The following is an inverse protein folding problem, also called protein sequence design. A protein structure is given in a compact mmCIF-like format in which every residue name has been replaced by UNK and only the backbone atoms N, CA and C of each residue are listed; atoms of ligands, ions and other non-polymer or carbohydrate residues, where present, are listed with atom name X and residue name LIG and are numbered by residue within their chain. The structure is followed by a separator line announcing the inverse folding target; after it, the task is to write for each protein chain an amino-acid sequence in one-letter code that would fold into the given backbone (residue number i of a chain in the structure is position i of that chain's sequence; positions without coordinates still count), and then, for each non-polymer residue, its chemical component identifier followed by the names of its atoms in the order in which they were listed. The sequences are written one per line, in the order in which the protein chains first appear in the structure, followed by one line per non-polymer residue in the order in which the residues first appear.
data_IF_612873162949
#
_entry.id   IF_612873162949
#
_cell.length_a   1.000
_cell.length_b   1.000
_cell.length_c   1.000
_cell.angle_alpha   90.00
_cell.angle_beta   90.00
_cell.angle_gamma   90.00
#
_symmetry.space_group_name_H-M   'P 1'
#
loop_
_entity.id
_entity.type
_entity.pdbx_description
1 polymer ?
#
# COMPACT_ATOMS: atom_id res chain seq x y z
N UNK A 1 0.98 17.93 35.82
CA UNK A 1 0.16 18.98 34.14
C UNK A 1 -1.23 18.27 34.21
N UNK A 2 -0.88 17.08 33.66
CA UNK A 2 -2.68 16.64 33.63
C UNK A 2 -3.63 16.95 34.82
N UNK A 3 -4.91 16.85 33.90
CA UNK A 3 -5.93 17.73 34.71
C UNK A 3 -6.59 16.26 35.79
N UNK A 4 -6.48 15.23 35.38
CA UNK A 4 -6.78 13.86 36.45
C UNK A 4 -5.14 13.06 36.31
N UNK A 5 -4.44 13.04 37.75
CA UNK A 5 -3.51 12.21 37.74
C UNK A 5 -3.37 10.88 37.90
N UNK A 6 -4.43 10.60 37.98
CA UNK A 6 -5.22 8.94 38.29
C UNK A 6 -6.48 9.28 37.63
N UNK A 7 -7.29 7.89 36.59
CA UNK A 7 -8.15 7.89 36.31
C UNK A 7 -8.87 6.59 36.65
N UNK A 8 -10.22 5.96 37.07
CA UNK A 8 -10.66 5.06 37.21
C UNK A 8 -11.19 4.42 36.03
N UNK A 9 -10.41 3.07 35.27
CA UNK A 9 -10.93 2.33 34.55
C UNK A 9 -12.31 1.15 35.04
N UNK A 10 -13.34 1.16 34.69
CA UNK A 10 -14.56 0.31 35.20
C UNK A 10 -14.81 -0.56 33.84
N UNK A 11 -15.40 -1.72 34.26
CA UNK A 11 -16.26 -2.73 33.28
C UNK A 11 -17.39 -3.27 34.06
N UNK A 12 -18.40 -2.84 33.64
CA UNK A 12 -19.58 -3.25 34.12
C UNK A 12 -20.56 -4.91 33.60
N UNK A 13 -20.93 -6.15 33.70
CA UNK A 13 -20.78 -7.17 33.12
C UNK A 13 -21.63 -8.08 33.42
N UNK A 14 -22.88 -8.33 33.37
CA UNK A 14 -23.44 -9.89 34.19
C UNK A 14 -22.96 -11.21 33.51
N UNK A 15 -23.18 -12.19 34.09
CA UNK A 15 -22.46 -13.34 34.34
C UNK A 15 -22.49 -13.88 32.40
N UNK A 16 -23.00 -13.45 32.22
CA UNK A 16 -23.57 -13.88 30.07
C UNK A 16 -22.32 -13.39 29.94
N UNK A 17 -21.56 -12.31 30.07
CA UNK A 17 -20.52 -11.91 29.40
C UNK A 17 -18.87 -12.85 29.49
N UNK A 18 -19.09 -13.98 30.50
CA UNK A 18 -18.13 -15.21 30.79
C UNK A 18 -17.00 -14.24 31.02
N UNK A 19 -15.77 -15.10 30.92
CA UNK A 19 -14.49 -14.81 31.00
C UNK A 19 -13.68 -13.81 29.55
N UNK A 20 -14.62 -13.55 28.76
CA UNK A 20 -14.47 -12.67 27.69
C UNK A 20 -14.87 -11.50 27.81
N UNK A 21 -15.68 -10.91 28.76
CA UNK A 21 -15.80 -9.86 29.32
C UNK A 21 -14.20 -9.57 31.05
N UNK A 22 -14.33 -10.32 32.07
CA UNK A 22 -14.10 -10.37 32.67
C UNK A 22 -12.62 -10.77 33.08
N UNK A 23 -11.93 -11.32 31.19
CA UNK A 23 -10.47 -11.34 31.16
C UNK A 23 -9.90 -9.54 30.36
N UNK A 24 -10.51 -9.29 29.64
CA UNK A 24 -10.12 -8.53 28.63
C UNK A 24 -11.12 -7.02 28.98
N UNK A 25 -11.98 -6.70 29.31
CA UNK A 25 -13.01 -5.61 29.34
C UNK A 25 -12.46 -4.48 29.72
N UNK A 26 -11.62 -4.20 31.05
CA UNK A 26 -10.71 -4.05 31.76
C UNK A 26 -10.00 -3.20 31.07
N UNK A 27 -8.55 -4.02 31.07
CA UNK A 27 -7.39 -3.98 30.67
C UNK A 27 -7.57 -3.36 28.71
N UNK A 28 -8.27 -3.56 28.43
CA UNK A 28 -8.56 -2.79 27.11
C UNK A 28 -8.94 -1.51 27.44
N UNK A 29 -10.20 -1.29 28.41
CA UNK A 29 -10.31 0.29 28.45
C UNK A 29 -9.01 0.89 28.91
N UNK A 30 -8.09 0.97 29.76
CA UNK A 30 -7.02 0.87 30.18
C UNK A 30 -6.03 1.28 29.13
N UNK A 31 -5.31 0.43 27.75
CA UNK A 31 -5.00 0.66 26.65
C UNK A 31 -5.63 1.44 25.91
N UNK A 32 -7.31 1.52 25.42
CA UNK A 32 -7.69 2.50 24.79
C UNK A 32 -7.14 4.23 25.50
N UNK A 33 -6.98 3.84 26.73
CA UNK A 33 -6.53 5.66 27.48
C UNK A 33 -5.31 5.93 26.89
N UNK A 34 -4.87 5.03 27.42
CA UNK A 34 -3.31 5.13 26.86
C UNK A 34 -2.66 5.56 25.61
N UNK A 35 -2.90 5.07 24.88
CA UNK A 35 -2.69 4.80 23.41
C UNK A 35 -3.02 6.40 23.18
N UNK A 36 -4.84 6.72 23.10
CA UNK A 36 -5.10 7.73 22.37
C UNK A 36 -4.90 9.17 23.45
N UNK A 37 -4.07 8.72 24.89
CA UNK A 37 -3.36 9.86 25.38
C UNK A 37 -2.53 10.30 24.82
N UNK A 38 -1.86 9.30 24.45
CA UNK A 38 -0.10 9.32 23.59
C UNK A 38 -0.37 10.67 22.40
N UNK A 39 -1.53 10.04 21.48
CA UNK A 39 -1.64 10.80 20.47
C UNK A 39 -2.42 12.11 20.52
N UNK A 40 -3.44 12.58 21.75
CA UNK A 40 -3.82 13.59 21.88
C UNK A 40 -3.66 14.57 22.82
N UNK A 41 -4.10 14.44 24.37
CA UNK A 41 -3.83 15.54 25.07
C UNK A 41 -4.13 14.32 26.60
N UNK A 42 -4.02 14.69 27.43
CA UNK A 42 -4.48 14.06 28.79
C UNK A 42 -5.91 13.91 29.16
N UNK A 43 -6.41 12.60 29.42
CA UNK A 43 -7.74 12.88 29.40
C UNK A 43 -8.02 13.49 30.99
N UNK A 44 -9.33 14.19 30.77
CA UNK A 44 -9.34 15.42 31.52
C UNK A 44 -10.74 15.10 32.75
N UNK A 45 -11.20 13.42 32.73
CA UNK A 45 -12.29 13.30 33.27
C UNK A 45 -11.74 12.03 34.29
N UNK A 46 -12.57 12.15 35.91
CA UNK A 46 -12.29 11.07 36.42
C UNK A 46 -12.39 9.43 36.51
N UNK A 47 -13.48 9.16 35.25
CA UNK A 47 -13.50 7.76 35.06
C UNK A 47 -13.70 7.52 33.98
N UNK A 48 -13.72 5.97 33.36
CA UNK A 48 -13.71 5.59 31.87
C UNK A 48 -14.89 4.51 31.80
N UNK A 49 -15.71 3.97 31.70
CA UNK A 49 -16.60 3.26 31.94
C UNK A 49 -17.22 1.84 30.55
N UNK A 50 -16.57 0.66 30.68
CA UNK A 50 -17.47 0.24 29.36
C UNK A 50 -18.67 -1.06 29.97
N UNK A 51 -20.08 -0.50 29.43
CA UNK A 51 -20.86 -1.35 29.89
C UNK A 51 -21.37 -2.41 28.94
N UNK A 52 -21.94 -3.89 29.36
CA UNK A 52 -21.70 -4.77 28.93
C UNK A 52 -23.83 -4.53 28.56
N UNK A 53 -24.07 -4.33 27.05
CA UNK A 53 -25.02 -4.52 26.29
C UNK A 53 -25.16 -5.38 25.22
N UNK A 54 -25.32 -6.48 25.60
CA UNK A 54 -24.95 -7.80 24.30
C UNK A 54 -26.07 -7.62 23.40
N UNK A 55 -26.57 -6.97 22.42
CA UNK A 55 -27.36 -6.55 21.45
C UNK A 55 -27.12 -5.19 20.88
N UNK A 56 -26.00 -4.53 21.30
CA UNK A 56 -25.67 -3.60 20.13
C UNK A 56 -24.28 -3.66 20.34
N UNK A 57 -23.80 -3.21 18.58
CA UNK A 57 -22.41 -3.16 18.53
C UNK A 57 -21.63 -2.45 19.10
N UNK A 58 -21.51 -0.80 19.78
CA UNK A 58 -21.34 -0.27 20.20
C UNK A 58 -21.96 1.09 20.49
N UNK A 59 -22.09 1.81 21.62
CA UNK A 59 -22.60 3.10 21.42
C UNK A 59 -21.48 4.06 23.04
N UNK A 60 -21.07 5.42 22.70
CA UNK A 60 -20.49 6.44 23.22
C UNK A 60 -21.26 7.13 24.04
N UNK A 61 -21.06 7.55 24.39
CA UNK A 61 -21.31 8.77 25.65
C UNK A 61 -19.90 9.39 26.62
N UNK A 62 -20.14 10.83 27.27
CA UNK A 62 -19.22 10.92 28.03
C UNK A 62 -18.59 9.98 29.22
N UNK A 63 -17.75 9.43 29.39
CA UNK A 63 -17.38 9.02 30.58
C UNK A 63 -18.05 7.16 30.56
N UNK A 64 -18.41 7.00 29.83
CA UNK A 64 -19.51 5.83 29.57
C UNK A 64 -19.72 5.11 28.29
N UNK A 65 -19.67 4.06 27.98
CA UNK A 65 -20.03 3.26 26.60
C UNK A 65 -20.56 2.04 27.05
N UNK A 66 -21.29 1.46 26.20
CA UNK A 66 -22.20 0.40 25.65
C UNK A 66 -21.67 -0.45 24.71
N UNK A 67 -21.14 -1.68 24.89
CA UNK A 67 -20.21 -2.71 24.20
C UNK A 67 -20.81 -4.23 23.90
N UNK A 68 -20.94 -4.41 22.81
CA UNK A 68 -21.45 -6.02 22.58
C UNK A 68 -20.14 -6.74 22.68
N UNK A 69 -19.93 -7.87 22.51
CA UNK A 69 -21.29 -9.36 22.45
C UNK A 69 -21.45 -9.78 23.96
N UNK A 70 -21.94 -10.70 24.20
CA UNK A 70 -22.16 -12.11 24.85
C UNK A 70 -21.84 -13.23 24.56
N UNK A 71 -20.92 -13.84 25.71
CA UNK A 71 -20.85 -15.34 25.20
C UNK A 71 -22.11 -16.13 24.98
N UNK A 72 -21.73 -16.79 24.12
CA UNK A 72 -22.51 -18.04 23.80
C UNK A 72 -22.58 -19.04 25.04
N UNK A 73 -23.56 -19.68 25.36
CA UNK A 73 -24.35 -20.89 26.35
C UNK A 73 -24.64 -21.89 25.68
N UNK A 74 -24.44 -23.44 26.01
CA UNK A 74 -24.25 -24.32 25.41
C UNK A 74 -24.79 -25.34 25.81
N UNK A 75 -25.56 -26.13 25.78
CA UNK A 75 -25.97 -27.19 26.57
C UNK A 75 -25.73 -27.18 27.40
N UNK A 76 -24.73 -28.18 27.53
CA UNK A 76 -23.67 -28.47 28.90
C UNK A 76 -23.67 -27.02 30.34
N UNK A 77 -24.57 -26.18 30.32
CA UNK A 77 -24.54 -25.03 30.25
C UNK A 77 -23.26 -24.49 30.15
N UNK A 78 -22.12 -24.44 29.82
CA UNK A 78 -20.83 -23.94 29.46
C UNK A 78 -20.98 -22.64 28.90
N UNK A 79 -19.93 -22.21 28.97
CA UNK A 79 -20.34 -20.07 27.89
C UNK A 79 -19.08 -20.68 27.24
N UNK A 80 -19.33 -20.01 25.55
CA UNK A 80 -17.91 -20.12 24.79
C UNK A 80 -18.18 -18.88 24.11
N UNK A 81 -17.03 -18.08 22.94
CA UNK A 81 -16.80 -17.67 22.53
C UNK A 81 -15.98 -17.84 21.29
N UNK A 82 -16.23 -16.83 19.84
CA UNK A 82 -14.99 -16.92 18.85
C UNK A 82 -14.12 -16.40 18.41
N UNK A 83 -13.39 -16.51 17.98
CA UNK A 83 -11.98 -15.55 17.91
C UNK A 83 -12.65 -14.17 17.43
N UNK A 84 -13.58 -14.49 16.29
CA UNK A 84 -14.57 -13.25 15.82
C UNK A 84 -15.26 -12.52 16.86
N UNK A 85 -15.80 -13.08 17.89
CA UNK A 85 -16.18 -12.34 18.85
C UNK A 85 -15.80 -11.72 19.87
N UNK A 86 -14.00 -12.22 20.25
CA UNK A 86 -12.86 -11.75 20.77
C UNK A 86 -12.44 -10.23 20.58
N UNK A 87 -12.15 -10.47 18.96
CA UNK A 87 -11.33 -9.23 18.33
C UNK A 87 -13.00 -8.40 18.39
N UNK A 88 -14.08 -8.70 18.19
CA UNK A 88 -15.14 -7.49 18.21
C UNK A 88 -15.18 -7.25 19.47
N UNK A 89 -15.05 -7.79 20.70
CA UNK A 89 -14.95 -6.89 21.86
C UNK A 89 -13.84 -6.08 22.19
N UNK A 90 -13.05 -6.34 22.07
CA UNK A 90 -11.63 -5.70 22.09
C UNK A 90 -11.58 -4.19 21.04
N UNK A 91 -12.15 -4.82 19.58
CA UNK A 91 -11.97 -3.39 18.92
C UNK A 91 -13.10 -2.23 19.28
N UNK A 92 -14.80 -3.52 19.41
CA UNK A 92 -15.19 -2.10 20.04
C UNK A 92 -14.85 -1.62 21.50
N UNK A 93 -14.86 -1.78 22.15
CA UNK A 93 -14.45 -1.00 23.45
C UNK A 93 -13.10 -0.07 22.92
N UNK A 94 -12.14 -0.30 23.17
CA UNK A 94 -11.20 0.91 21.75
C UNK A 94 -12.08 1.49 21.47
N UNK A 95 -13.01 1.40 20.33
CA UNK A 95 -13.34 2.54 19.39
C UNK A 95 -14.45 3.56 20.36
N UNK A 96 -15.39 2.69 21.14
CA UNK A 96 -15.97 3.53 21.88
C UNK A 96 -16.08 4.43 23.41
N UNK A 97 -14.48 3.84 23.81
CA UNK A 97 -13.52 4.56 24.63
C UNK A 97 -12.72 5.16 23.85
N UNK A 98 -12.27 5.35 22.87
CA UNK A 98 -11.90 6.61 21.63
C UNK A 98 -12.79 7.59 21.64
N UNK A 99 -14.41 7.20 21.23
CA UNK A 99 -14.96 8.63 21.19
C UNK A 99 -15.17 9.75 22.28
N UNK A 100 -14.77 8.99 23.54
CA UNK A 100 -13.90 10.07 24.57
C UNK A 100 -13.38 11.21 24.45
N UNK A 101 -12.34 11.33 23.23
CA UNK A 101 -11.46 12.03 22.45
C UNK A 101 -12.06 12.56 21.48
N UNK A 102 -12.75 11.61 20.51
CA UNK A 102 -13.27 12.32 18.98
C UNK A 102 -14.65 11.93 19.28
N UNK A 103 -15.72 12.63 19.34
CA UNK A 103 -15.89 13.77 19.05
C UNK A 103 -16.32 14.51 20.73
N UNK A 104 -16.46 13.58 21.75
CA UNK A 104 -17.00 14.20 23.15
C UNK A 104 -15.92 15.75 23.50
N UNK A 105 -14.64 15.36 23.33
CA UNK A 105 -14.11 16.48 23.60
C UNK A 105 -13.22 17.24 22.61
N UNK A 106 -12.80 16.58 21.66
CA UNK A 106 -12.74 17.85 20.32
C UNK A 106 -14.17 17.45 19.57
N UNK A 107 -14.81 18.14 19.32
CA UNK A 107 -16.30 18.11 18.78
C UNK A 107 -16.12 18.24 17.65
N UNK A 108 -16.99 17.64 16.36
CA UNK A 108 -16.89 17.89 15.13
C UNK A 108 -18.90 18.42 14.81
N UNK A 109 -19.22 18.21 13.62
CA UNK A 109 -20.71 18.64 13.13
C UNK A 109 -20.94 17.15 12.55
N UNK A 110 -21.22 16.08 13.38
CA UNK A 110 -21.32 14.38 12.76
C UNK A 110 -22.49 14.41 11.37
N UNK A 111 -23.21 14.92 11.17
CA UNK A 111 -24.20 15.04 10.18
C UNK A 111 -23.83 15.80 9.18
N UNK A 112 -22.77 16.72 9.43
CA UNK A 112 -21.84 17.27 7.53
C UNK A 112 -20.47 16.28 7.62
N UNK A 113 -20.08 15.56 8.73
CA UNK A 113 -18.56 15.75 8.69
C UNK A 113 -18.54 14.14 9.50
N UNK A 114 -19.16 13.04 9.44
CA UNK A 114 -19.20 11.86 10.24
C UNK A 114 -18.05 11.18 9.63
N UNK A 115 -17.02 11.23 9.27
CA UNK A 115 -15.86 10.81 9.44
C UNK A 115 -14.61 11.40 9.83
N UNK A 116 -15.52 12.97 10.98
CA UNK A 116 -14.26 13.41 11.73
C UNK A 116 -14.31 12.51 13.00
N UNK A 117 -15.85 11.86 13.08
CA UNK A 117 -16.05 11.49 14.71
C UNK A 117 -15.66 10.14 14.25
N UNK A 118 -15.67 9.38 13.05
CA UNK A 118 -15.86 8.23 12.88
C UNK A 118 -14.20 7.68 12.13
N UNK A 119 -13.78 8.11 11.08
CA UNK A 119 -12.52 8.29 11.12
C UNK A 119 -11.38 8.32 12.12
N UNK A 120 -11.48 9.29 12.35
CA UNK A 120 -10.43 9.90 13.24
C UNK A 120 -10.35 8.93 14.06
N UNK A 121 -11.24 8.44 15.03
CA UNK A 121 -11.22 7.74 16.03
C UNK A 121 -11.05 5.59 15.21
N UNK A 122 -11.51 5.90 14.50
CA UNK A 122 -10.81 4.44 13.68
C UNK A 122 -9.43 4.41 13.43
N UNK A 123 -8.92 5.55 13.15
CA UNK A 123 -7.60 5.49 12.82
C UNK A 123 -7.00 5.43 13.97
N UNK A 124 -7.02 5.84 15.16
CA UNK A 124 -6.65 5.67 16.46
C UNK A 124 -6.72 3.87 17.42
N UNK A 125 -8.38 3.64 16.78
CA UNK A 125 -8.52 2.12 16.90
C UNK A 125 -7.70 1.52 16.12
N UNK A 126 -7.38 1.67 15.10
CA UNK A 126 -6.71 0.64 14.39
C UNK A 126 -5.36 0.72 14.76
N UNK A 127 -4.98 2.04 15.33
CA UNK A 127 -3.57 1.90 16.00
C UNK A 127 -3.26 1.00 17.51
N UNK A 128 -4.42 1.57 18.14
CA UNK A 128 -4.77 0.67 19.66
C UNK A 128 -4.90 -1.29 19.38
N UNK A 129 -5.70 -1.35 18.08
CA UNK A 129 -5.96 -2.88 17.84
C UNK A 129 -4.44 -3.56 17.67
N UNK A 130 -3.31 -3.00 16.62
CA UNK A 130 -2.48 -3.53 16.60
C UNK A 130 -1.18 -3.36 17.57
N UNK A 131 -1.34 -2.63 18.94
CA UNK A 131 -0.53 -2.46 20.17
C UNK A 131 -1.11 -3.36 20.56
N UNK A 132 -2.60 -3.88 20.35
CA UNK A 132 -3.12 -4.85 21.47
C UNK A 132 -2.53 -6.50 21.11
N UNK A 133 -2.95 -6.71 19.85
CA UNK A 133 -2.43 -8.16 19.33
C UNK A 133 -2.39 -7.87 17.79
N UNK A 134 -0.91 -8.30 17.13
CA UNK A 134 -0.50 -7.79 15.48
C UNK A 134 -1.20 -9.20 14.85
N UNK A 135 -1.14 -9.99 15.77
CA UNK A 135 -1.76 -11.74 14.97
C UNK A 135 -3.27 -11.26 14.47
N UNK A 136 -4.03 -10.75 15.21
CA UNK A 136 -5.35 -10.60 15.16
C UNK A 136 -5.42 -9.44 13.54
N UNK A 137 -6.13 -9.97 12.89
CA UNK A 137 -6.60 -9.49 11.71
C UNK A 137 -7.83 -8.19 12.17
N UNK A 138 -7.61 -6.71 12.20
CA UNK A 138 -8.01 -6.07 11.80
C UNK A 138 -8.66 -5.45 10.73
N UNK A 139 -8.40 -5.89 9.68
CA UNK A 139 -9.21 -5.41 8.38
C UNK A 139 -8.88 -3.53 8.03
N UNK A 140 -7.70 -3.23 8.65
CA UNK A 140 -6.97 -1.70 8.40
C UNK A 140 -6.28 -1.40 8.05
N UNK A 141 -6.15 -2.34 7.05
CA UNK A 141 -4.85 -1.89 6.23
C UNK A 141 -5.36 -1.33 4.53
N UNK A 142 -4.70 -0.60 3.88
CA UNK A 142 -4.80 0.21 3.04
C UNK A 142 -5.49 -1.12 1.84
N UNK A 143 -4.73 -2.39 1.76
CA UNK A 143 -4.68 -2.80 0.72
C UNK A 143 -6.87 -3.55 0.70
N UNK A 144 -6.99 -3.14 1.77
CA UNK A 144 -8.52 -3.89 2.19
C UNK A 144 -9.59 -3.16 1.87
N UNK A 145 -9.13 -1.47 1.53
CA UNK A 145 -10.28 -0.63 1.34
C UNK A 145 -10.49 -0.54 -0.21
N UNK A 146 -9.26 -0.97 -1.05
CA UNK A 146 -9.16 -1.28 -2.85
C UNK A 146 -10.59 -1.51 -3.48
N UNK A 147 -11.52 -2.34 -3.35
CA UNK A 147 -12.59 -2.82 -3.35
C UNK A 147 -13.68 -1.93 -3.10
N UNK A 148 -13.75 -1.22 -2.20
CA UNK A 148 -14.64 0.04 -1.98
C UNK A 148 -13.99 0.95 -3.00
N UNK A 149 -12.86 1.35 -2.88
CA UNK A 149 -12.48 2.57 -3.41
C UNK A 149 -12.62 2.27 -5.24
N UNK A 150 -12.75 1.09 -5.91
CA UNK A 150 -13.43 1.02 -7.65
C UNK A 150 -14.86 0.78 -7.56
N UNK A 151 -15.46 0.93 -6.41
CA UNK A 151 -16.86 0.63 -6.54
C UNK A 151 -17.78 1.39 -7.38
N UNK A 152 -19.09 1.17 -7.39
CA UNK A 152 -19.74 2.25 -8.21
C UNK A 152 -20.56 3.04 -7.03
N UNK A 153 -20.27 2.27 -5.90
CA UNK A 153 -21.22 2.80 -4.50
C UNK A 153 -20.94 3.64 -3.75
N UNK A 154 -18.98 3.87 -3.96
CA UNK A 154 -18.18 5.17 -3.67
C UNK A 154 -18.78 6.78 -3.68
N UNK A 155 -18.80 7.17 -3.12
CA UNK A 155 -18.73 8.89 -2.65
C UNK A 155 -17.73 9.18 -2.16
N UNK A 156 -17.28 10.96 -2.16
CA UNK A 156 -16.26 11.53 -1.32
C UNK A 156 -16.69 11.70 0.18
N UNK A 157 -15.24 11.22 0.77
CA UNK A 157 -15.49 11.26 2.26
C UNK A 157 -16.09 12.42 2.70
N UNK A 158 -15.88 13.26 1.52
CA UNK A 158 -16.89 14.91 2.46
C UNK A 158 -18.11 14.64 2.46
N UNK A 159 -18.26 13.53 1.59
CA UNK A 159 -19.90 13.65 1.84
C UNK A 159 -21.15 13.82 3.05
N UNK A 160 -22.06 14.42 3.07
CA UNK A 160 -23.18 14.63 4.01
C UNK A 160 -23.78 12.75 4.62
N UNK A 161 -23.46 12.94 5.96
CA UNK A 161 -23.85 11.32 6.28
C UNK A 161 -25.18 10.80 5.76
N UNK A 162 -26.26 11.72 5.62
CA UNK A 162 -27.92 11.04 5.51
C UNK A 162 -28.05 10.83 3.55
N UNK A 163 -26.60 10.92 2.92
CA UNK A 163 -25.99 10.80 1.61
C UNK A 163 -25.45 9.30 1.20
N UNK A 164 -24.79 9.23 2.63
CA UNK A 164 -23.62 8.34 2.56
C UNK A 164 -24.55 6.89 1.99
N UNK A 165 -24.10 5.46 1.02
CA UNK A 165 -24.21 4.62 0.03
C UNK A 165 -23.96 3.79 1.10
N UNK A 166 -22.88 3.61 1.83
CA UNK A 166 -21.78 2.41 2.80
C UNK A 166 -21.55 3.55 3.67
N UNK A 167 -22.14 3.21 4.69
CA UNK A 167 -21.47 4.38 5.32
C UNK A 167 -20.09 3.65 5.92
N UNK A 168 -20.19 2.10 6.65
CA UNK A 168 -18.93 1.48 6.95
C UNK A 168 -17.61 1.97 6.45
N UNK A 169 -17.33 2.03 5.45
CA UNK A 169 -16.50 1.81 4.71
C UNK A 169 -15.97 3.76 4.15
N UNK A 170 -16.76 4.40 3.78
CA UNK A 170 -16.78 5.81 3.46
C UNK A 170 -16.15 7.06 5.01
N UNK A 171 -17.07 6.89 6.14
CA UNK A 171 -16.45 7.38 6.99
C UNK A 171 -16.15 6.79 8.09
N UNK A 172 -15.58 5.39 8.13
CA UNK A 172 -14.37 4.64 9.05
C UNK A 172 -13.64 4.01 7.83
N UNK A 173 -13.67 3.16 7.04
CA UNK A 173 -12.54 2.53 6.30
C UNK A 173 -11.75 3.42 5.74
N UNK A 174 -12.12 4.39 4.80
CA UNK A 174 -11.10 4.82 3.46
C UNK A 174 -10.53 6.37 4.35
N UNK A 175 -11.35 6.73 5.26
CA UNK A 175 -10.46 7.90 6.16
C UNK A 175 -9.67 7.51 6.95
N UNK A 176 -9.77 6.16 7.58
CA UNK A 176 -8.18 5.17 8.40
C UNK A 176 -7.45 5.06 7.23
N UNK A 177 -7.67 4.55 6.39
CA UNK A 177 -6.57 3.99 5.44
C UNK A 177 -5.87 5.43 5.25
N UNK A 178 -6.42 6.22 4.66
CA UNK A 178 -5.70 7.87 4.50
C UNK A 178 -5.19 7.93 5.27
N UNK A 179 -5.46 8.00 7.06
CA UNK A 179 -4.65 8.34 7.78
C UNK A 179 -3.23 7.73 7.94
N UNK A 180 -3.34 6.52 8.06
CA UNK A 180 -2.80 5.55 7.96
C UNK A 180 -1.16 5.49 6.28
N UNK A 181 -2.13 5.70 5.64
CA UNK A 181 -1.19 5.98 4.83
C UNK A 181 0.22 7.44 4.81
N UNK A 182 -0.93 7.94 4.92
CA UNK A 182 -0.24 9.52 5.55
C UNK A 182 0.43 9.76 6.41
N UNK A 183 0.67 8.80 7.45
CA UNK A 183 1.80 8.49 8.73
C UNK A 183 2.91 7.62 8.10
N UNK A 184 2.49 6.21 7.65
CA UNK A 184 3.84 5.43 7.52
C UNK A 184 4.41 6.17 5.99
N UNK A 185 3.92 6.17 4.92
CA UNK A 185 4.24 6.53 3.73
C UNK A 185 4.46 7.76 3.34
N UNK A 186 4.00 9.07 3.92
CA UNK A 186 3.93 10.29 3.07
C UNK A 186 5.27 11.08 4.33
N UNK A 187 4.68 11.11 5.01
CA UNK A 187 4.62 12.28 6.48
C UNK A 187 5.83 11.56 7.28
N UNK A 188 5.84 10.11 7.83
CA UNK A 188 6.69 9.49 8.79
C UNK A 188 5.78 9.53 10.05
N UNK A 189 6.06 8.70 10.92
CA UNK A 189 5.75 8.81 12.37
C UNK A 189 5.74 10.29 12.96
N UNK A 190 7.00 10.45 13.16
CA UNK A 190 7.22 11.63 13.71
C UNK A 190 6.42 12.83 13.61
N UNK A 191 6.46 12.96 12.25
CA UNK A 191 5.95 14.41 12.33
C UNK A 191 4.27 14.26 11.81
N UNK A 192 4.16 12.96 11.42
CA UNK A 192 1.85 12.82 11.90
C UNK A 192 1.84 12.83 13.15
N UNK A 193 2.41 11.95 13.80
CA UNK A 193 2.58 12.01 15.87
C UNK A 193 2.37 13.55 16.30
N UNK A 194 3.26 14.62 15.94
CA UNK A 194 3.14 15.92 16.66
C UNK A 194 1.56 16.27 15.60
N UNK A 195 1.56 16.13 14.33
CA UNK A 195 1.00 17.16 14.06
C UNK A 195 -0.58 16.71 14.23
N UNK A 196 -1.01 15.68 14.76
CA UNK A 196 -1.99 15.20 15.10
C UNK A 196 -2.59 15.38 16.55
N UNK A 197 -1.21 15.32 17.23
CA UNK A 197 -1.41 16.32 18.74
C UNK A 197 -1.57 17.15 19.10
N UNK A 198 -0.90 18.11 17.80
CA UNK A 198 -1.47 19.92 18.07
C UNK A 198 -2.74 20.08 17.50
N UNK A 199 -3.18 19.31 16.52
CA UNK A 199 -4.52 19.33 16.23
C UNK A 199 -5.56 18.90 17.29
N UNK A 200 -5.21 17.66 18.15
CA UNK A 200 -5.89 17.60 19.28
C UNK A 200 -6.18 18.86 20.22
N UNK A 201 -4.59 19.19 20.80
CA UNK A 201 -4.84 20.42 21.83
C UNK A 201 -4.98 21.41 21.60
N UNK A 202 -4.94 22.05 20.07
CA UNK A 202 -5.62 23.13 20.08
C UNK A 202 -7.32 23.48 20.02
N UNK A 203 -7.95 22.32 19.76
CA UNK A 203 -8.97 21.82 19.51
C UNK A 203 -9.60 21.16 20.23
N UNK A 204 -9.17 20.84 21.31
CA UNK A 204 -9.58 20.53 22.89
C UNK A 204 -10.71 21.07 23.45
N UNK A 205 -12.19 21.00 23.54
CA UNK A 205 -13.41 21.36 23.83
C UNK A 205 -13.74 22.37 22.88
N UNK A 206 -13.44 22.64 21.68
CA UNK A 206 -13.64 23.30 20.61
C UNK A 206 -14.39 22.53 19.57
N UNK A 207 -15.09 23.42 18.52
CA UNK A 207 -15.78 22.37 17.21
C UNK A 207 -15.56 22.79 15.96
N UNK A 208 -13.83 22.18 15.57
CA UNK A 208 -13.23 22.31 14.40
C UNK A 208 -14.02 22.07 13.35
N UNK A 209 -13.66 22.12 11.93
CA UNK A 209 -13.93 21.88 11.00
C UNK A 209 -12.96 21.06 9.76
N UNK A 210 -13.37 20.32 9.04
CA UNK A 210 -12.23 19.64 8.32
C UNK A 210 -11.20 20.59 7.68
N UNK A 211 -11.51 21.98 7.38
CA UNK A 211 -10.58 22.47 7.13
C UNK A 211 -9.37 22.85 8.07
N UNK A 212 -9.61 23.11 9.17
CA UNK A 212 -9.43 23.59 10.77
C UNK A 212 -8.34 22.13 11.08
N UNK A 213 -8.35 20.77 10.95
CA UNK A 213 -8.00 19.46 10.67
C UNK A 213 -6.45 19.02 9.71
N UNK A 214 -7.30 20.06 8.24
CA UNK A 214 -6.24 19.44 7.06
C UNK A 214 -5.07 21.04 7.46
N UNK A 215 -5.40 22.19 7.42
CA UNK A 215 -4.72 23.23 8.00
C UNK A 215 -3.54 22.55 9.14
N UNK A 216 -3.73 22.38 10.40
CA UNK A 216 -3.55 21.98 11.33
C UNK A 216 -1.94 20.95 10.98
N UNK A 217 -2.65 19.93 10.53
CA UNK A 217 -1.99 18.63 9.71
C UNK A 217 -0.55 19.42 8.68
N UNK A 218 -0.90 20.42 8.27
CA UNK A 218 0.00 20.99 6.93
C UNK A 218 0.62 21.88 7.99
N UNK A 219 0.35 22.93 8.78
CA UNK A 219 1.19 23.90 9.73
C UNK A 219 1.67 23.25 10.40
N UNK A 220 1.74 22.08 11.30
CA UNK A 220 2.67 21.21 12.29
C UNK A 220 3.47 20.39 11.89
N UNK A 221 3.16 19.95 10.55
CA UNK A 221 4.10 18.80 9.76
C UNK A 221 5.13 19.68 8.66
N UNK A 222 4.55 21.14 8.54
CA UNK A 222 5.24 21.52 7.62
C UNK A 222 5.45 20.79 5.70
N UNK A 223 4.56 20.23 5.60
CA UNK A 223 4.34 19.84 4.31
C UNK A 223 3.16 20.05 3.96
N UNK A 224 3.41 20.27 2.36
CA UNK A 224 1.72 20.61 1.72
C UNK A 224 1.07 19.15 1.18
N UNK A 225 -0.30 19.37 1.96
CA UNK A 225 -0.53 17.94 1.50
C UNK A 225 -1.97 18.26 0.75
N UNK A 226 -2.41 19.50 0.25
CA UNK A 226 -3.27 19.87 -0.32
C UNK A 226 -3.80 18.85 -1.57
N UNK A 227 -2.90 17.78 -2.80
CA UNK A 227 -3.12 16.96 -3.48
C UNK A 227 -3.35 16.12 -2.48
N UNK A 228 -3.31 15.54 -1.58
CA UNK A 228 -3.41 14.42 -0.63
C UNK A 228 -4.85 14.75 -0.21
N UNK A 229 -5.26 15.55 0.24
CA UNK A 229 -6.35 15.92 1.37
C UNK A 229 -7.53 15.71 -0.40
N UNK A 230 -6.95 16.72 -1.11
CA UNK A 230 -8.01 16.43 -2.42
C UNK A 230 -8.24 15.42 -2.79
N UNK A 231 -7.32 14.71 -2.95
CA UNK A 231 -7.56 12.92 -3.86
C UNK A 231 -8.65 11.79 -3.17
N UNK A 232 -7.70 12.01 -1.44
CA UNK A 232 -8.48 11.07 -0.77
C UNK A 232 -9.66 11.56 -0.44
N UNK A 233 -10.06 13.05 0.43
CA UNK A 233 -11.53 13.42 0.73
C UNK A 233 -12.44 13.83 -0.19
N UNK A 234 -11.88 14.58 -1.57
CA UNK A 234 -13.02 15.44 -2.53
C UNK A 234 -13.02 14.83 -3.72
N UNK A 235 -12.54 13.53 -3.94
CA UNK A 235 -12.79 12.40 -4.96
C UNK A 235 -13.38 11.34 -4.66
N UNK A 236 -13.42 10.75 -5.94
CA UNK A 236 -13.38 8.97 -5.75
C UNK A 236 -12.66 8.41 -6.74
N UNK A 237 -11.92 8.95 -7.12
CA UNK A 237 -9.95 8.76 -7.76
C UNK A 237 -9.76 7.56 -6.59
N UNK A 238 -9.43 6.52 -7.26
CA UNK A 238 -8.59 5.71 -6.38
C UNK A 238 -6.73 5.41 -6.45
N UNK A 239 -6.35 4.35 -5.90
CA UNK A 239 -4.59 4.14 -6.40
C UNK A 239 -4.69 3.23 -7.10
N UNK A 240 -3.86 3.19 -8.62
CA UNK A 240 -3.68 2.37 -9.71
C UNK A 240 -2.88 3.03 -10.75
N UNK A 241 -1.11 2.35 -10.25
CA UNK A 241 0.32 2.84 -10.56
C UNK A 241 0.63 1.60 -11.23
N UNK A 242 0.27 1.46 -13.03
CA UNK A 242 0.94 0.75 -13.43
C UNK A 242 2.47 0.89 -14.30
N UNK A 243 3.32 0.00 -14.01
CA UNK A 243 4.80 -0.28 -14.46
C UNK A 243 4.39 -0.67 -15.54
N UNK A 244 4.44 0.35 -16.97
CA UNK A 244 3.82 -0.28 -18.49
C UNK A 244 4.56 -0.93 -18.84
N UNK A 245 6.25 -0.46 -18.64
CA UNK A 245 7.06 -0.96 -19.53
C UNK A 245 8.27 -0.65 -19.00
N UNK A 246 9.63 -1.04 -19.19
CA UNK A 246 11.27 -1.01 -18.70
C UNK A 246 11.96 -1.26 -20.42
N UNK A 247 12.57 -0.38 -20.32
CA UNK A 247 14.03 -0.39 -21.62
C UNK A 247 14.82 -0.68 -21.32
N UNK A 248 15.78 -1.83 -21.58
CA UNK A 248 17.31 -1.99 -20.58
C UNK A 248 17.52 -1.20 -22.13
N UNK A 249 19.05 -0.24 -21.56
CA UNK A 249 19.56 0.03 -22.83
C UNK A 249 21.12 0.34 -22.08
N UNK A 250 22.00 0.19 -23.46
CA UNK A 250 23.18 0.70 -22.92
C UNK A 250 23.88 1.99 -23.85
N UNK A 251 25.04 2.52 -23.14
CA UNK A 251 25.91 3.72 -24.09
C UNK A 251 26.01 3.06 -25.41
N UNK A 252 25.39 3.68 -26.54
CA UNK A 252 26.17 4.06 -27.81
C UNK A 252 27.64 4.49 -27.44
N UNK A 253 28.34 3.45 -27.79
CA UNK A 253 30.01 4.48 -27.64
C UNK A 253 30.47 4.64 -29.41
N UNK A 254 29.96 4.77 -29.88
CA UNK A 254 30.93 5.46 -31.13
C UNK A 254 31.45 4.59 -31.92
N UNK A 255 31.60 3.80 -30.97
CA UNK A 255 33.33 2.74 -31.34
C UNK A 255 33.01 1.97 -32.24
N UNK A 256 32.80 1.16 -33.61
CA UNK A 256 32.59 0.49 -34.43
C UNK A 256 32.74 -0.90 -33.85
N UNK A 257 34.05 -1.04 -33.23
CA UNK A 257 34.82 -2.27 -33.09
C UNK A 257 33.73 -2.80 -31.63
N UNK A 258 33.63 -1.82 -30.51
CA UNK A 258 32.16 -2.08 -29.79
C UNK A 258 31.00 -2.58 -30.39
N UNK A 259 30.65 -1.37 -30.87
CA UNK A 259 29.28 -1.20 -31.05
C UNK A 259 28.32 -2.54 -32.41
N UNK A 260 29.16 -3.01 -33.31
CA UNK A 260 29.02 -3.39 -34.67
C UNK A 260 29.46 -5.31 -33.54
N UNK A 261 30.08 -5.60 -32.65
CA UNK A 261 29.88 -6.47 -31.99
C UNK A 261 28.71 -6.76 -31.01
N UNK A 262 28.27 -5.91 -30.23
CA UNK A 262 26.98 -5.84 -29.58
C UNK A 262 26.19 -6.08 -30.51
N UNK A 263 25.92 -5.27 -31.47
CA UNK A 263 24.64 -5.50 -32.70
C UNK A 263 24.86 -7.08 -33.44
N UNK A 264 25.53 -7.50 -33.85
CA UNK A 264 25.83 -8.81 -33.81
C UNK A 264 25.31 -10.01 -33.04
N UNK A 265 25.80 -9.54 -31.70
CA UNK A 265 25.26 -10.16 -30.59
C UNK A 265 23.55 -10.06 -30.83
N UNK A 266 22.92 -9.33 -30.66
CA UNK A 266 21.75 -8.77 -30.32
C UNK A 266 21.03 -9.74 -31.60
N UNK A 267 21.66 -9.47 -33.07
CA UNK A 267 20.89 -10.01 -33.81
C UNK A 267 20.79 -12.02 -34.16
N UNK A 268 22.03 -11.98 -33.26
CA UNK A 268 22.22 -13.77 -33.81
C UNK A 268 22.04 -14.22 -32.55
N UNK A 269 21.19 -13.52 -31.44
CA UNK A 269 20.36 -14.11 -30.16
C UNK A 269 18.67 -13.52 -30.43
N UNK A 270 18.46 -13.21 -32.03
CA UNK A 270 17.18 -13.60 -32.71
C UNK A 270 16.46 -14.92 -32.80
N UNK A 271 15.27 -15.24 -32.38
CA UNK A 271 14.72 -16.67 -32.86
C UNK A 271 15.05 -17.06 -34.43
N UNK A 272 15.69 -18.15 -35.06
CA UNK A 272 16.14 -18.48 -36.21
C UNK A 272 14.42 -18.19 -37.17
N UNK A 273 14.62 -18.08 -38.45
CA UNK A 273 14.06 -18.15 -39.43
C UNK A 273 13.16 -19.67 -39.26
N UNK A 274 11.86 -20.09 -38.73
CA UNK A 274 10.50 -21.09 -38.99
C UNK A 274 10.87 -21.64 -39.90
N UNK A 275 11.07 -21.26 -41.07
CA UNK A 275 10.89 -21.94 -42.43
C UNK A 275 12.39 -22.48 -42.87
N UNK A 276 13.44 -21.87 -42.52
CA UNK A 276 14.62 -22.61 -42.09
C UNK A 276 15.11 -23.85 -41.97
N UNK A 277 14.35 -23.57 -40.17
CA UNK A 277 14.47 -24.84 -39.26
C UNK A 277 13.44 -26.01 -39.48
N UNK A 278 12.43 -25.27 -39.98
CA UNK A 278 11.39 -26.54 -41.02
C UNK A 278 12.21 -27.62 -42.04
N UNK A 279 12.34 -26.65 -42.87
CA UNK A 279 13.43 -27.16 -44.19
C UNK A 279 14.35 -27.88 -43.99
N UNK A 280 15.79 -27.29 -42.96
CA UNK A 280 16.69 -28.10 -42.57
C UNK A 280 16.04 -29.66 -41.60
N UNK A 281 15.17 -29.95 -40.41
CA UNK A 281 14.11 -30.76 -40.59
C UNK A 281 13.69 -32.00 -41.62
N UNK A 282 13.39 -31.31 -42.59
CA UNK A 282 12.37 -32.21 -43.88
C UNK A 282 14.16 -32.39 -44.63
N UNK A 283 15.90 -32.26 -44.22
CA UNK A 283 16.74 -32.68 -44.69
C UNK A 283 17.11 -31.82 -46.12
N UNK A 284 16.24 -30.47 -46.95
CA UNK A 284 16.58 -29.73 -47.76
C UNK A 284 17.82 -29.38 -47.87
N UNK A 285 18.63 -29.30 -48.65
CA UNK A 285 20.40 -28.40 -48.40
C UNK A 285 19.64 -27.09 -49.53
N UNK A 286 20.19 -26.35 -48.99
CA UNK A 286 20.11 -24.82 -49.70
C UNK A 286 20.77 -24.63 -50.68
N UNK A 287 21.12 -24.10 -51.35
CA UNK A 287 21.43 -23.63 -52.82
C UNK A 287 23.09 -23.54 -52.75
N UNK A 288 23.64 -22.78 -52.15
CA UNK A 288 24.61 -22.55 -51.33
C UNK A 288 25.46 -24.07 -51.22
N UNK A 289 24.53 -24.69 -50.00
CA UNK A 289 25.35 -25.97 -49.54
C UNK A 289 25.49 -27.10 -50.68
N UNK A 290 24.91 -26.89 -52.01
CA UNK A 290 24.87 -27.72 -52.89
C UNK A 290 25.53 -27.10 -54.05
N UNK A 291 26.25 -25.87 -54.18
CA UNK A 291 27.06 -25.68 -54.64
C UNK A 291 27.91 -24.19 -53.93
N UNK A 292 29.07 -25.09 -53.53
CA UNK A 292 30.10 -23.68 -53.10
C UNK A 292 30.39 -22.65 -53.38
N UNK A 293 31.08 -23.11 -54.93
CA UNK A 293 31.41 -22.20 -55.75
C UNK A 293 30.72 -20.85 -55.97
N UNK A 294 29.73 -20.98 -55.54
CA UNK A 294 28.88 -19.41 -55.58
C UNK A 294 28.34 -18.41 -54.35
N UNK A 295 29.96 -18.93 -53.58
CA UNK A 295 30.11 -17.79 -52.10
C UNK A 295 30.88 -16.97 -52.75
N UNK A 296 30.94 -15.50 -51.73
CA UNK A 296 31.45 -14.90 -51.85
C UNK A 296 32.16 -13.88 -50.94
N UNK A 297 32.56 -12.73 -50.87
CA UNK A 297 33.26 -11.86 -49.55
C UNK A 297 32.39 -11.76 -48.18
N UNK A 298 31.01 -12.13 -48.70
CA UNK A 298 29.60 -11.82 -47.58
C UNK A 298 29.42 -12.83 -47.23
N UNK A 299 29.65 -14.00 -47.82
CA UNK A 299 29.28 -14.87 -47.26
C UNK A 299 30.61 -15.55 -45.90
N UNK A 300 31.38 -14.72 -45.72
CA UNK A 300 32.06 -14.46 -44.65
C UNK A 300 32.54 -13.05 -43.59
N UNK A 301 31.75 -12.15 -44.87
CA UNK A 301 31.71 -10.67 -43.99
C UNK A 301 30.66 -9.99 -43.62
N UNK A 302 29.57 -9.60 -42.55
CA UNK A 302 28.19 -9.29 -42.57
C UNK A 302 28.25 -7.86 -42.54
N UNK A 303 26.86 -7.37 -42.47
CA UNK A 303 27.04 -6.05 -42.29
C UNK A 303 27.65 -5.15 -40.87
N UNK A 304 27.72 -6.32 -39.83
CA UNK A 304 28.54 -5.79 -38.99
C UNK A 304 30.22 -5.63 -39.49
N UNK A 305 31.00 -6.32 -40.10
CA UNK A 305 32.17 -6.23 -40.34
C UNK A 305 32.90 -4.82 -40.21
N UNK A 306 33.20 -4.67 -39.66
CA UNK A 306 34.00 -3.18 -39.02
C UNK A 306 35.27 -3.08 -40.46
N UNK A 307 35.02 -1.76 -40.74
CA UNK A 307 36.06 -1.41 -42.16
C UNK A 307 36.58 -0.27 -41.63
N UNK A 308 38.11 0.40 -42.49
CA UNK A 308 38.39 1.63 -42.36
C UNK A 308 38.02 3.05 -42.46
N UNK A 309 36.57 2.84 -42.82
CA UNK A 309 35.88 3.92 -43.04
C UNK A 309 35.43 4.61 -41.80
N UNK A 310 34.64 3.43 -41.12
CA UNK A 310 34.18 3.03 -39.87
C UNK A 310 34.76 3.88 -38.87
N UNK A 311 36.20 3.35 -38.87
CA UNK A 311 37.28 3.77 -37.44
C UNK A 311 37.89 5.06 -37.93
N UNK A 312 37.79 5.75 -39.21
CA UNK A 312 37.99 6.99 -39.50
C UNK A 312 36.82 7.92 -39.02
N UNK A 313 35.50 7.67 -38.98
CA UNK A 313 34.51 8.39 -38.92
C UNK A 313 34.43 8.25 -37.33
N UNK A 314 34.74 7.12 -36.19
CA UNK A 314 35.24 7.32 -34.89
C UNK A 314 35.95 8.66 -34.63
N UNK A 315 37.48 8.41 -35.43
CA UNK A 315 38.34 9.19 -34.73
C UNK A 315 38.10 10.39 -34.74
N UNK A 316 37.16 11.10 -36.65
CA UNK A 316 36.72 12.27 -36.33
C UNK A 316 35.54 12.59 -35.71
N UNK A 317 34.97 11.89 -35.19
CA UNK A 317 33.94 12.31 -33.96
C UNK A 317 34.71 12.45 -32.97
N UNK A 318 35.47 11.81 -32.42
CA UNK A 318 36.14 11.96 -31.29
C UNK A 318 37.25 13.53 -31.00
N UNK A 319 37.73 13.87 -32.28
CA UNK A 319 38.44 15.02 -32.57
C UNK A 319 37.57 16.00 -32.29
N UNK A 320 36.24 15.99 -33.20
CA UNK A 320 35.32 17.16 -33.02
C UNK A 320 34.80 17.14 -31.47
N UNK A 321 34.93 16.68 -30.59
CA UNK A 321 34.29 16.87 -29.26
C UNK A 321 35.35 17.79 -28.43
N UNK A 322 34.50 18.42 -27.77
CA UNK A 322 35.26 19.34 -26.44
C UNK A 322 36.00 18.39 -25.25
N UNK A 323 36.95 18.97 -24.79
CA UNK A 323 37.77 18.19 -23.53
C UNK A 323 36.81 17.37 -22.46
N UNK A 324 35.75 18.05 -22.43
CA UNK A 324 35.17 17.84 -21.41
C UNK A 324 34.31 16.70 -21.41
N UNK A 325 33.93 16.93 -22.74
CA UNK A 325 32.74 16.29 -23.22
C UNK A 325 33.77 14.89 -24.05
N UNK A 326 34.75 14.83 -24.71
CA UNK A 326 35.58 13.64 -24.85
C UNK A 326 36.21 12.28 -23.37
N UNK A 327 36.24 13.57 -21.88
CA UNK A 327 36.57 13.25 -20.97
C UNK A 327 35.16 12.13 -20.32
N UNK A 328 33.75 13.10 -20.61
CA UNK A 328 32.97 12.37 -20.17
C UNK A 328 32.86 11.32 -21.16
N UNK A 329 32.28 10.89 -22.05
CA UNK A 329 32.43 9.95 -23.18
C UNK A 329 33.34 8.57 -22.17
N UNK A 330 34.56 9.05 -22.36
CA UNK A 330 35.53 8.14 -22.44
C UNK A 330 35.38 7.66 -20.28
N UNK A 331 34.85 8.50 -19.65
CA UNK A 331 34.47 7.69 -18.24
C UNK A 331 33.02 6.83 -18.17
N UNK A 332 32.13 7.35 -18.93
CA UNK A 332 30.60 6.56 -19.63
C UNK A 332 30.84 5.55 -20.12
N UNK A 333 32.21 5.29 -21.05
CA UNK A 333 32.40 3.92 -22.02
C UNK A 333 33.49 3.00 -20.50
N UNK A 334 34.37 3.80 -19.88
CA UNK A 334 34.90 2.59 -18.61
C UNK A 334 33.82 2.39 -17.47
N UNK A 335 33.06 2.80 -17.61
CA UNK A 335 31.81 2.46 -16.63
C UNK A 335 30.66 1.46 -16.87
N UNK A 336 30.77 1.32 -17.98
CA UNK A 336 29.95 0.44 -18.73
C UNK A 336 28.76 0.19 -18.13
N UNK A 337 27.84 1.67 -17.64
CA UNK A 337 26.69 1.15 -16.53
C UNK A 337 25.12 0.54 -17.66
N UNK A 338 24.22 -0.07 -17.32
CA UNK A 338 23.29 -0.55 -17.34
C UNK A 338 22.05 1.05 -17.32
N UNK A 339 21.50 1.28 -18.03
CA UNK A 339 20.15 2.25 -18.08
C UNK A 339 18.93 1.49 -18.50
N UNK A 340 17.83 2.27 -17.36
CA UNK A 340 16.89 1.60 -17.79
C UNK A 340 15.40 2.81 -17.19
N UNK A 341 14.82 2.56 -18.49
CA UNK A 341 13.43 3.46 -18.59
C UNK A 341 12.14 2.98 -18.26
N UNK A 342 11.90 3.32 -17.12
CA UNK A 342 10.85 2.87 -16.43
C UNK A 342 9.49 3.94 -17.09
N UNK A 343 8.26 3.33 -17.41
CA UNK A 343 7.45 4.02 -17.89
C UNK A 343 6.00 3.79 -17.24
N UNK A 344 5.50 4.57 -16.43
CA UNK A 344 4.40 4.01 -15.21
C UNK A 344 3.80 4.76 -15.67
N UNK A 345 1.76 4.66 -15.35
CA UNK A 345 0.74 5.25 -15.38
C UNK A 345 0.01 5.70 -14.74
N UNK A 346 -0.75 7.00 -14.24
CA UNK A 346 -1.42 6.63 -13.27
C UNK A 346 -2.83 6.16 -13.59
N UNK A 347 -3.57 5.39 -13.60
CA UNK A 347 -5.01 4.74 -14.47
C UNK A 347 -5.67 5.27 -13.40
N UNK A 348 -6.01 5.02 -11.95
CA UNK A 348 -6.80 5.27 -11.20
C UNK A 348 -7.18 6.72 -10.68
N UNK A 349 -6.08 7.86 -11.24
CA UNK A 349 -6.59 9.08 -10.85
C UNK A 349 -5.58 9.96 -9.69
N UNK A 350 -5.50 8.87 -8.60
CA UNK A 350 -5.15 9.40 -7.23
C UNK A 350 -3.89 9.58 -7.35
N UNK A 351 -3.05 10.71 -7.05
CA UNK A 351 -1.63 11.06 -6.94
C UNK A 351 -1.86 10.37 -5.44
N UNK A 352 -0.11 9.71 -5.65
CA UNK A 352 0.92 8.86 -4.78
C UNK A 352 2.11 8.48 -5.01
N UNK A 353 2.75 8.49 -3.95
CA UNK A 353 4.31 8.23 -4.25
C UNK A 353 4.38 7.00 -5.25
N UNK A 354 5.53 6.97 -5.44
CA UNK A 354 6.31 5.61 -6.41
C UNK A 354 7.06 5.13 -5.63
N UNK A 355 6.44 3.74 -4.66
CA UNK A 355 7.79 3.12 -3.91
C UNK A 355 7.88 1.79 -4.92
N UNK A 356 9.21 1.66 -5.06
CA UNK A 356 9.57 0.45 -5.88
C UNK A 356 10.75 -0.06 -5.39
N UNK A 357 10.53 -1.21 -5.18
CA UNK A 357 11.83 -2.36 -4.84
C UNK A 357 12.04 -3.21 -6.30
N UNK A 358 13.35 -2.61 -6.50
CA UNK A 358 14.68 -3.65 -7.72
C UNK A 358 15.49 -4.52 -7.29
N UNK A 359 14.86 -5.74 -8.19
CA UNK A 359 15.89 -6.85 -7.58
C UNK A 359 16.86 -6.84 -8.70
N UNK A 360 18.23 -6.99 -8.59
CA UNK A 360 19.37 -7.13 -9.12
C UNK A 360 19.84 -8.96 -9.77
N UNK A 361 19.90 -8.69 -10.80
CA UNK A 361 20.72 -9.88 -11.12
C UNK A 361 21.32 -11.05 -10.05
N UNK A 362 22.79 -10.28 -9.67
CA UNK A 362 23.00 -10.56 -8.50
C UNK A 362 22.11 -11.19 -6.94
N UNK A 363 20.85 -10.70 -7.03
CA UNK A 363 19.83 -10.99 -5.77
C UNK A 363 20.16 -10.16 -4.90
N UNK A 364 21.13 -8.98 -4.83
CA UNK A 364 20.65 -7.69 -4.03
C UNK A 364 19.05 -7.20 -4.75
N UNK A 365 19.02 -5.86 -3.60
CA UNK A 365 17.63 -5.27 -3.47
C UNK A 365 17.60 -4.06 -3.37
N UNK A 366 17.16 -3.19 -4.07
CA UNK A 366 17.31 -1.69 -3.51
C UNK A 366 15.90 -0.98 -3.12
N UNK A 367 15.79 -0.56 -2.06
CA UNK A 367 14.41 0.20 -2.52
C UNK A 367 13.97 2.08 -2.71
N UNK A 368 13.65 2.50 -3.77
CA UNK A 368 13.64 3.62 -4.30
C UNK A 368 12.21 3.94 -3.72
N UNK A 369 12.14 5.37 -3.23
CA UNK A 369 10.85 6.04 -3.14
C UNK A 369 10.79 7.29 -4.05
N UNK A 370 9.61 7.33 -5.41
CA UNK A 370 9.27 8.76 -6.04
C UNK A 370 8.48 9.35 -5.30
N UNK A 371 8.57 10.42 -5.19
CA UNK A 371 7.82 11.13 -4.34
C UNK A 371 6.54 11.78 -5.36
N UNK A 372 5.43 11.91 -4.66
CA UNK A 372 3.88 12.20 -5.30
C UNK A 372 4.01 13.72 -6.07
N UNK A 373 5.27 14.46 -5.99
CA UNK A 373 5.30 15.70 -6.59
C UNK A 373 5.81 15.32 -8.30
N UNK A 374 6.60 14.05 -8.19
CA UNK A 374 6.84 13.52 -9.55
C UNK A 374 5.89 13.60 -10.46
N UNK A 375 4.61 13.35 -10.50
CA UNK A 375 3.42 13.46 -11.06
C UNK A 375 3.50 15.00 -11.46
N UNK A 376 3.71 16.31 -10.70
CA UNK A 376 3.59 17.29 -11.17
C UNK A 376 3.35 18.13 -12.95
N UNK A 377 4.43 17.44 -13.27
CA UNK A 377 4.36 18.16 -14.63
C UNK A 377 3.54 16.98 -15.91
N UNK A 378 3.34 15.79 -15.32
CA UNK A 378 2.71 14.50 -16.32
C UNK A 378 1.85 13.49 -15.59
N UNK A 379 0.81 13.86 -15.02
CA UNK A 379 -0.49 14.01 -14.04
C UNK A 379 -0.74 11.89 -14.24
N UNK A 380 -1.15 11.82 -15.77
CA UNK A 380 -0.93 10.70 -16.00
C UNK A 380 -0.14 10.05 -16.59
N UNK A 381 1.28 10.19 -17.22
CA UNK A 381 2.40 9.11 -17.27
C UNK A 381 3.66 10.12 -16.82
N UNK A 382 4.34 9.08 -16.34
CA UNK A 382 5.99 9.44 -15.86
C UNK A 382 6.87 8.54 -16.63
N UNK A 383 7.97 8.82 -17.11
CA UNK A 383 9.65 8.10 -17.49
C UNK A 383 10.10 8.54 -16.18
N UNK A 384 10.90 7.50 -16.00
CA UNK A 384 12.09 7.63 -15.03
C UNK A 384 13.39 7.05 -15.68
N UNK A 385 14.55 7.66 -15.43
CA UNK A 385 15.81 6.74 -15.91
C UNK A 385 16.18 6.40 -14.45
N UNK A 386 16.73 5.32 -14.71
CA UNK A 386 17.56 4.59 -13.14
C UNK A 386 18.80 4.37 -14.75
N UNK A 387 20.18 4.15 -13.41
CA UNK A 387 21.24 3.53 -13.79
C UNK A 387 21.81 2.84 -13.18
N UNK A 388 22.37 1.80 -13.36
CA UNK A 388 22.58 0.66 -12.58
C UNK A 388 24.42 0.29 -13.00
N UNK A 389 25.42 -0.41 -11.96
CA UNK A 389 25.84 -0.95 -12.54
C UNK A 389 25.99 -2.47 -12.85
N UNK A 390 24.78 -2.86 -11.67
CA UNK A 390 24.28 -4.08 -11.87
C UNK A 390 23.17 -4.42 -12.93
N UNK A 391 23.28 -5.15 -13.58
CA UNK A 391 22.00 -5.97 -14.53
C UNK A 391 20.40 -6.69 -13.59
N UNK A 392 19.30 -5.05 -13.71
CA UNK A 392 17.99 -5.29 -12.90
C UNK A 392 17.57 -6.11 -13.74
N UNK A 393 16.77 -7.62 -12.64
CA UNK A 393 16.18 -8.56 -12.67
C UNK A 393 14.74 -8.63 -12.96
N UNK A 394 14.41 -7.56 -11.80
CA UNK A 394 12.86 -7.32 -11.14
C UNK A 394 12.66 -6.08 -10.60
N UNK A 395 11.60 -5.48 -11.18
CA UNK A 395 11.11 -4.52 -10.33
C UNK A 395 9.57 -4.31 -9.98
N UNK A 396 9.55 -3.67 -8.92
CA UNK A 396 7.62 -4.14 -8.25
C UNK A 396 7.48 -2.92 -7.80
N UNK A 397 6.34 -2.32 -7.83
CA UNK A 397 5.76 -1.08 -7.46
C UNK A 397 4.53 -1.62 -6.48
N UNK A 398 4.47 -0.61 -5.40
CA UNK A 398 4.17 -1.10 -3.99
C UNK A 398 4.32 -2.27 -3.58
N UNK A 399 5.45 -3.01 -3.31
CA UNK A 399 6.11 -4.37 -2.80
C UNK A 399 5.33 -4.92 -1.46
N UNK A 400 4.97 -3.48 -0.76
CA UNK A 400 4.71 -3.66 0.76
C UNK A 400 3.07 -3.57 0.79
N UNK A 401 2.39 -3.01 -0.29
CA UNK A 401 1.21 -2.59 -0.27
C UNK A 401 0.91 -1.61 -0.09
N UNK A 402 1.46 -0.70 0.76
CA UNK A 402 1.03 0.79 1.55
C UNK A 402 0.44 1.80 1.02
N UNK A 403 -0.17 2.01 -0.10
CA UNK A 403 -0.67 2.82 -1.18
C UNK A 403 -2.40 2.47 -1.17
N UNK A 404 -2.57 1.29 -1.36
CA UNK A 404 -3.74 1.11 -1.49
C UNK A 404 -4.31 0.83 -3.05
N UNK A 405 -3.26 0.41 -3.79
CA UNK A 405 -3.10 -0.01 -5.29
C UNK A 405 -4.38 -1.02 -5.68
N UNK A 406 -5.02 -0.90 -6.48
CA UNK A 406 -6.09 -1.53 -6.78
C UNK A 406 -5.67 -2.42 -7.50
N UNK A 407 -4.57 -2.63 -8.44
CA UNK A 407 -4.77 -3.65 -9.33
C UNK A 407 -2.95 -3.83 -9.34
N UNK A 408 -2.53 -5.02 -8.32
CA UNK A 408 -1.39 -5.38 -7.88
C UNK A 408 -0.41 -6.18 -9.08
N UNK A 409 -1.74 -6.64 -9.64
CA UNK A 409 -1.14 -7.44 -11.13
C UNK A 409 -0.10 -6.23 -12.29
N UNK A 410 -0.34 -5.31 -12.05
CA UNK A 410 0.36 -4.40 -13.03
C UNK A 410 1.16 -3.67 -12.58
N UNK A 411 1.71 -3.80 -11.13
CA UNK A 411 3.20 -3.47 -10.50
C UNK A 411 3.89 -4.68 -10.76
N UNK A 412 4.07 -5.52 -11.60
CA UNK A 412 5.68 -6.75 -11.75
C UNK A 412 5.76 -6.22 -12.76
N UNK A 413 7.43 -5.99 -13.49
CA UNK A 413 7.67 -6.02 -14.00
C UNK A 413 9.62 -7.15 -13.79
N UNK A 414 9.24 -8.22 -14.89
CA UNK A 414 8.31 -8.69 -16.09
C UNK A 414 6.64 -9.48 -15.36
N UNK A 415 5.83 -9.51 -15.94
CA UNK A 415 4.38 -9.27 -15.50
C UNK A 415 5.01 -11.14 -15.13
N UNK A 416 3.96 -11.66 -14.17
CA UNK A 416 3.71 -12.58 -12.95
C UNK A 416 2.08 -13.49 -13.59
N UNK A 417 2.37 -14.56 -13.27
CA UNK A 417 1.20 -15.24 -13.26
C UNK A 417 -0.02 -14.86 -12.12
N UNK A 418 -1.07 -14.59 -12.42
CA UNK A 418 -1.85 -14.80 -11.54
C UNK A 418 -2.81 -15.48 -10.67
N UNK A 419 -2.30 -16.06 -9.37
CA UNK A 419 -2.85 -17.37 -8.48
C UNK A 419 -4.72 -17.35 -8.64
N UNK A 420 -5.13 -18.38 -9.05
CA UNK A 420 -6.74 -18.10 -8.90
C UNK A 420 -6.98 -19.98 -8.49
N UNK A 421 -8.30 -19.69 -7.60
CA UNK A 421 -8.67 -20.66 -6.86
C UNK A 421 -9.99 -21.37 -7.87
N UNK A 422 -10.04 -22.28 -8.10
CA UNK A 422 -11.43 -23.30 -8.32
C UNK A 422 -11.93 -23.58 -7.48
N UNK A 423 -13.32 -22.87 -7.13
CA UNK A 423 -14.35 -23.50 -6.04
C UNK A 423 -15.43 -24.91 -6.57
N UNK A 424 -15.50 -25.13 -5.35
CA UNK A 424 -16.79 -26.56 -6.29
C UNK A 424 -18.14 -25.61 -5.59
N UNK A 425 -18.96 -25.80 -6.86
CA UNK A 425 -20.34 -25.46 -6.62
C UNK A 425 -21.17 -25.77 -5.78
N UNK A 426 -20.90 -26.34 -5.05
CA UNK A 426 -22.06 -27.12 -3.75
C UNK A 426 -21.24 -26.76 -2.59
N UNK A 427 -21.09 -25.32 -2.00
CA UNK A 427 -20.70 -24.95 -1.22
C UNK A 427 -21.88 -24.06 -0.01
N UNK A 428 -22.42 -24.51 0.55
CA UNK A 428 -22.91 -23.27 1.38
C UNK A 428 -22.11 -21.93 1.44
N UNK A 429 -22.88 -20.61 1.98
CA UNK A 429 -22.05 -19.45 1.97
C UNK A 429 -21.09 -19.97 2.87
N UNK A 430 -19.61 -19.11 2.07
CA UNK A 430 -18.37 -19.31 3.14
C UNK A 430 -18.55 -18.65 4.46
N UNK A 431 -18.99 -19.26 5.83
CA UNK A 431 -18.42 -18.36 6.90
C UNK A 431 -17.22 -18.26 7.46
N UNK A 432 -17.09 -16.76 7.63
CA UNK A 432 -15.79 -16.52 8.43
C UNK A 432 -14.80 -17.65 9.29
N UNK A 433 -13.70 -17.90 9.00
CA UNK A 433 -13.04 -18.76 9.77
C UNK A 433 -13.11 -18.32 11.36
N UNK A 434 -13.12 -17.10 11.16
CA UNK A 434 -12.91 -16.27 12.80
C UNK A 434 -14.13 -16.66 13.66
N UNK A 435 -15.50 -17.07 13.19
CA UNK A 435 -16.61 -17.01 13.30
C UNK A 435 -16.92 -18.40 14.10
N UNK A 436 -15.90 -19.57 13.65
CA UNK A 436 -15.79 -20.77 14.29
C UNK A 436 -15.62 -20.88 16.11
N UNK A 437 -17.00 -21.80 16.14
CA UNK A 437 -16.34 -21.90 17.79
C UNK A 437 -15.46 -23.01 17.90
N UNK A 438 -14.13 -22.70 17.45
CA UNK A 438 -12.97 -23.85 18.15
C UNK A 438 -13.31 -24.16 19.73
N UNK A 439 -13.50 -23.23 20.60
CA UNK A 439 -13.57 -23.46 22.26
C UNK A 439 -14.40 -24.70 22.11
N UNK A 440 -15.50 -24.87 21.60
CA UNK A 440 -16.78 -26.01 21.80
C UNK A 440 -16.41 -27.25 20.99
N UNK A 441 -16.24 -26.77 19.80
CA UNK A 441 -16.17 -28.04 18.57
C UNK A 441 -14.59 -29.00 18.92
N UNK A 442 -13.62 -27.59 19.40
CA UNK A 442 -12.47 -29.71 19.91
C UNK A 442 -12.94 -30.24 21.09
N UNK A 443 -13.71 -29.83 22.37
CA UNK A 443 -14.07 -30.45 23.37
C UNK A 443 -15.07 -31.53 23.14
N UNK A 444 -16.16 -31.30 21.95
CA UNK A 444 -17.19 -32.14 21.29
C UNK A 444 -16.41 -33.06 20.77
N UNK A 445 -15.44 -32.98 19.99
CA UNK A 445 -14.50 -33.89 20.02
C UNK A 445 -13.65 -35.02 19.87
N UNK A 446 -13.44 -34.95 21.64
CA UNK A 446 -12.58 -35.21 22.16
C UNK A 446 -13.20 -36.23 23.29
N UNK A 447 -14.66 -36.15 23.59
CA UNK A 447 -16.25 -36.60 23.50
C UNK A 447 -16.35 -38.09 23.44
N UNK A 448 -15.95 -38.20 21.97
CA UNK A 448 -16.84 -39.18 20.77
C UNK A 448 -15.38 -40.65 20.70
#
# INVERSE_FOLDING_TARGET
GAEQEQIMAMSFYPKEGGTLWSDYSTEVVIHALEVYTRFTFDYPWPTAQSVSVGFLGGMEYPMITFNGPRTTLRDDGSRTYTLGDKSFLIGVIIHEIGHFFFPMIVNSDERQWTWMDEGLNSYLDAVAGREWDPEISWAVEPRDMTGYMTSTDQVPIMTQADSLLQVGPNAYGKPTAALNILRETILGRELFDFALKEYARRWKFKRPTPADFFRTMEEASGVDLDWFWRGWFYTTDHVDISLDRVYEMRLDTEDPDVDYARLREVKDSEPPSVFVEKNRAEGRRTWIERNPDVRDFYDENDEFTVTEVERTRYEEFLAGLEDWERATLERAVDEDLNYYILEFSNIGGLVMPILLEVTYASGGRELINLPAETWRRTPHGLKKLLVSPEKISSIVVDPKWETADADIENNYYPRRMIPSRIESVRRPPSGNLADRDIMHNVRSAEGD
#
